data_IF_896020436502
#
_entry.id   IF_896020436502
#
_cell.length_a   1.000
_cell.length_b   1.000
_cell.length_c   1.000
_cell.angle_alpha   90.00
_cell.angle_beta   90.00
_cell.angle_gamma   90.00
#
_symmetry.space_group_name_H-M   'P 1'
#
loop_
_entity.id
_entity.type
_entity.pdbx_description
1 polymer ?
#
# COMPACT_ATOMS: atom_id res chain seq x y z
N UNK A 1 -9.66 -23.65 23.99
CA UNK A 1 -9.60 -23.08 22.91
C UNK A 1 -8.75 -24.79 21.94
N UNK A 2 -9.43 -25.30 21.30
CA UNK A 2 -9.18 -26.41 20.39
C UNK A 2 -8.06 -26.43 19.46
N UNK A 3 -7.23 -26.74 19.52
CA UNK A 3 -6.41 -26.51 18.28
C UNK A 3 -7.01 -26.49 17.33
N UNK A 4 -7.72 -27.10 16.77
CA UNK A 4 -8.64 -27.10 15.12
C UNK A 4 -9.21 -25.49 14.99
N UNK A 5 -9.64 -24.86 16.49
CA UNK A 5 -10.13 -23.46 15.89
C UNK A 5 -9.40 -22.73 16.16
N UNK A 6 -7.98 -22.54 16.13
CA UNK A 6 -7.23 -21.67 15.95
C UNK A 6 -6.72 -21.76 14.58
N UNK A 7 -6.45 -23.10 14.32
CA UNK A 7 -5.61 -23.76 12.79
C UNK A 7 -6.67 -23.02 11.75
N UNK A 8 -7.95 -23.21 12.15
CA UNK A 8 -9.42 -22.89 11.25
C UNK A 8 -9.23 -20.93 10.80
N UNK A 9 -9.06 -20.84 12.14
CA UNK A 9 -9.02 -19.24 12.52
C UNK A 9 -7.96 -18.58 11.71
N UNK A 10 -6.92 -19.16 11.67
CA UNK A 10 -5.28 -18.51 11.31
C UNK A 10 -5.54 -18.61 9.54
N UNK A 11 -6.24 -20.08 9.14
CA UNK A 11 -6.04 -20.32 7.77
C UNK A 11 -6.87 -19.16 6.86
N UNK A 12 -8.35 -18.91 7.18
CA UNK A 12 -9.38 -18.11 6.60
C UNK A 12 -8.63 -16.58 6.96
N UNK A 13 -7.77 -15.89 7.86
CA UNK A 13 -7.73 -14.56 8.16
C UNK A 13 -6.21 -14.49 7.08
N UNK A 14 -5.38 -15.53 7.10
CA UNK A 14 -4.43 -15.25 6.29
C UNK A 14 -5.15 -15.57 4.90
N UNK A 15 -5.69 -16.00 4.25
CA UNK A 15 -6.15 -16.55 2.74
C UNK A 15 -6.97 -14.90 2.65
N UNK A 16 -7.80 -14.77 3.31
CA UNK A 16 -8.98 -13.63 3.02
C UNK A 16 -7.62 -12.10 2.93
N UNK A 17 -6.70 -11.93 3.78
CA UNK A 17 -5.77 -11.16 3.77
C UNK A 17 -4.89 -11.01 2.57
N UNK A 18 -4.27 -12.57 2.29
CA UNK A 18 -3.52 -12.70 1.19
C UNK A 18 -4.66 -11.96 -0.18
N UNK A 19 -6.02 -12.29 0.03
CA UNK A 19 -6.74 -12.33 -1.38
C UNK A 19 -7.18 -10.73 -1.48
N UNK A 20 -6.66 -10.16 -0.30
CA UNK A 20 -7.09 -8.92 -0.61
C UNK A 20 -5.73 -7.66 -0.97
N UNK A 21 -4.67 -8.32 -0.90
CA UNK A 21 -3.18 -7.68 -1.09
C UNK A 21 -2.90 -8.18 -2.36
N UNK A 22 -3.30 -9.39 -2.88
CA UNK A 22 -2.99 -9.83 -4.85
C UNK A 22 -3.50 -8.54 -5.47
N UNK A 23 -4.82 -8.42 -5.55
CA UNK A 23 -5.62 -7.57 -6.37
C UNK A 23 -5.07 -6.21 -6.15
N UNK A 24 -4.46 -5.15 -5.35
CA UNK A 24 -3.75 -4.49 -4.79
C UNK A 24 -2.08 -4.61 -5.39
N UNK A 25 -1.60 -5.33 -5.50
CA UNK A 25 -0.46 -5.77 -5.97
C UNK A 25 -0.22 -5.94 -7.71
N UNK A 26 -1.62 -6.65 -8.20
CA UNK A 26 -1.60 -5.95 -9.57
C UNK A 26 -1.92 -4.89 -10.05
N UNK A 27 -2.81 -3.67 -9.73
CA UNK A 27 -3.08 -2.72 -10.02
C UNK A 27 -1.97 -1.52 -9.59
N UNK A 28 -1.48 -1.83 -8.44
CA UNK A 28 -0.63 -0.33 -7.80
C UNK A 28 1.21 -0.77 -8.36
N UNK A 29 1.47 -2.34 -8.83
CA UNK A 29 2.41 -2.53 -8.72
C UNK A 29 2.88 -3.02 -10.17
N UNK A 30 2.57 -4.14 -10.61
CA UNK A 30 2.21 -4.63 -11.67
C UNK A 30 1.93 -3.90 -12.98
N UNK A 31 0.69 -3.49 -12.81
CA UNK A 31 0.86 -2.15 -13.89
C UNK A 31 1.52 -1.11 -14.51
N UNK A 32 2.45 -0.70 -13.36
CA UNK A 32 3.94 0.06 -13.30
C UNK A 32 4.63 -0.51 -14.15
N UNK A 33 5.28 -2.10 -14.15
CA UNK A 33 5.51 -2.92 -14.58
C UNK A 33 5.05 -3.20 -16.11
N UNK A 34 4.00 -3.30 -16.29
CA UNK A 34 3.58 -3.87 -17.82
C UNK A 34 3.67 -2.60 -18.37
N UNK A 35 3.02 -1.18 -17.91
CA UNK A 35 3.38 0.02 -19.11
C UNK A 35 4.60 0.35 -19.17
N UNK A 36 5.51 -0.08 -18.39
CA UNK A 36 7.04 0.54 -18.20
C UNK A 36 7.58 -0.90 -19.42
N UNK A 37 7.24 -2.07 -19.32
CA UNK A 37 7.47 -2.75 -20.55
C UNK A 37 7.13 -2.49 -21.96
N UNK A 38 5.95 -1.86 -21.85
CA UNK A 38 5.46 -1.81 -23.19
C UNK A 38 5.63 -0.29 -23.94
N UNK A 39 6.54 0.49 -23.45
CA UNK A 39 7.04 1.43 -23.79
C UNK A 39 6.52 2.51 -23.49
N UNK A 40 5.17 2.94 -22.54
CA UNK A 40 4.40 3.78 -22.09
C UNK A 40 5.32 4.90 -21.81
N UNK A 41 4.96 6.40 -22.18
CA UNK A 41 5.95 7.29 -21.72
C UNK A 41 5.54 7.50 -19.96
N UNK A 42 6.61 8.29 -19.16
CA UNK A 42 6.89 8.46 -18.16
C UNK A 42 5.55 9.10 -17.51
N UNK A 43 4.77 10.05 -18.32
CA UNK A 43 3.62 10.78 -18.04
C UNK A 43 2.36 10.13 -17.50
N UNK A 44 2.90 9.18 -18.56
CA UNK A 44 1.52 7.87 -18.57
C UNK A 44 1.87 6.84 -17.16
N UNK A 45 3.01 6.84 -17.50
CA UNK A 45 3.56 5.57 -16.03
C UNK A 45 3.07 6.52 -14.80
N UNK A 46 3.60 7.71 -14.47
CA UNK A 46 3.27 8.72 -13.15
C UNK A 46 1.99 8.71 -13.17
N UNK A 47 0.66 8.44 -14.19
CA UNK A 47 -0.42 8.72 -13.81
C UNK A 47 -1.04 7.31 -13.53
N UNK A 48 -0.32 6.25 -13.61
CA UNK A 48 -0.96 5.08 -13.03
C UNK A 48 -1.49 5.04 -11.20
N UNK A 49 -0.12 6.38 -10.82
CA UNK A 49 -0.79 6.18 -9.36
C UNK A 49 -2.49 6.70 -9.00
N UNK A 50 -3.16 7.46 -10.06
CA UNK A 50 -4.06 7.38 -9.89
C UNK A 50 -5.04 6.40 -9.78
N UNK A 51 -4.60 5.27 -10.04
CA UNK A 51 -5.44 3.96 -9.94
C UNK A 51 -5.68 3.45 -8.01
N UNK A 52 -5.06 4.49 -7.38
CA UNK A 52 -4.67 4.22 -6.14
C UNK A 52 -6.13 4.97 -5.62
N UNK A 53 -6.62 5.78 -6.29
CA UNK A 53 -7.67 6.77 -6.02
C UNK A 53 -8.33 6.14 -5.42
N UNK A 54 -9.66 4.72 -6.17
CA UNK A 54 -10.51 4.13 -5.05
C UNK A 54 -10.05 3.72 -3.79
N UNK A 55 -9.32 3.52 -3.51
CA UNK A 55 -8.87 3.03 -1.84
C UNK A 55 -9.11 4.23 -1.09
N UNK A 56 -8.86 5.64 -1.70
CA UNK A 56 -8.58 7.17 -1.11
C UNK A 56 -10.88 7.29 -0.50
N UNK A 57 -11.17 6.95 -1.91
CA UNK A 57 -12.68 7.72 -2.09
C UNK A 57 -13.30 6.50 -1.62
N UNK A 58 -13.21 5.23 -1.36
CA UNK A 58 -14.43 3.77 -1.11
C UNK A 58 -15.18 4.09 0.78
N UNK A 59 -15.39 4.95 1.16
CA UNK A 59 -15.94 5.43 2.38
C UNK A 59 -17.60 6.02 1.50
N UNK A 60 -17.64 6.05 0.02
CA UNK A 60 -18.38 6.80 -0.44
C UNK A 60 -19.48 6.07 -0.69
N UNK A 61 -18.51 4.97 -1.41
CA UNK A 61 -19.80 3.51 -1.79
C UNK A 61 -20.05 2.65 -1.05
N UNK A 62 -19.36 2.50 0.62
CA UNK A 62 -18.89 1.70 1.72
C UNK A 62 -20.85 1.30 1.98
N UNK A 63 -21.55 2.08 2.09
CA UNK A 63 -23.10 1.91 2.76
C UNK A 63 -23.58 1.33 1.71
N UNK A 64 -23.30 1.31 0.58
CA UNK A 64 -24.24 0.52 -0.79
C UNK A 64 -23.86 -0.99 -0.21
N UNK A 65 -22.35 -1.97 0.12
CA UNK A 65 -22.23 -3.02 0.25
C UNK A 65 -23.06 -2.95 1.11
N UNK A 66 -23.01 -2.41 2.58
CA UNK A 66 -24.35 -2.54 3.59
C UNK A 66 -25.26 -3.34 3.79
N UNK A 67 -25.30 -2.28 2.27
CA UNK A 67 -27.69 -2.73 2.36
C UNK A 67 -27.87 -4.11 1.34
N UNK A 68 -26.68 -4.34 0.19
CA UNK A 68 -26.67 -5.22 -0.99
C UNK A 68 -26.20 -6.48 -0.27
N UNK A 69 -26.37 -7.50 0.93
CA UNK A 69 -26.02 -8.90 1.21
C UNK A 69 -24.70 -8.67 1.85
N UNK A 70 -24.58 -10.09 2.53
CA UNK A 70 -23.46 -10.36 3.15
C UNK A 70 -22.63 -10.01 3.41
N UNK A 71 -21.15 -10.14 3.83
CA UNK A 71 -19.79 -9.34 3.42
C UNK A 71 -18.90 -11.13 2.95
N UNK A 72 -19.43 -12.01 3.10
CA UNK A 72 -19.26 -13.48 2.38
C UNK A 72 -19.47 -13.11 0.91
N UNK A 73 -20.70 -13.05 1.14
CA UNK A 73 -20.82 -13.18 -0.58
C UNK A 73 -20.28 -12.07 -1.54
N UNK A 74 -20.24 -10.60 -0.76
CA UNK A 74 -19.26 -9.76 -1.09
C UNK A 74 -18.34 -9.98 -1.96
N UNK A 75 -17.28 -10.60 -0.74
CA UNK A 75 -15.42 -10.99 -0.93
C UNK A 75 -16.04 -11.73 -1.97
N UNK A 76 -16.64 -13.30 -2.22
CA UNK A 76 -16.30 -14.41 -2.93
C UNK A 76 -16.83 -13.81 -4.39
N UNK A 77 -17.80 -13.19 -4.69
CA UNK A 77 -17.89 -12.21 -5.80
C UNK A 77 -16.77 -11.72 -6.29
N UNK A 78 -16.34 -10.52 -5.18
CA UNK A 78 -15.53 -10.04 -6.00
C UNK A 78 -14.10 -10.59 -6.09
N UNK A 79 -13.63 -11.54 -5.44
CA UNK A 79 -12.72 -12.33 -6.41
C UNK A 79 -13.07 -13.23 -7.55
N UNK A 80 -14.22 -13.41 -7.57
CA UNK A 80 -14.78 -13.88 -9.22
C UNK A 80 -14.44 -13.07 -9.93
N UNK A 81 -14.81 -11.45 -10.16
CA UNK A 81 -15.12 -10.41 -10.80
C UNK A 81 -13.62 -10.33 -11.04
N UNK A 82 -12.83 -9.92 -10.03
CA UNK A 82 -11.36 -9.64 -10.03
C UNK A 82 -10.48 -10.80 -10.90
N UNK A 83 -11.01 -12.06 -11.03
CA UNK A 83 -10.01 -12.96 -11.41
C UNK A 83 -10.84 -12.62 -13.18
N UNK A 84 -11.95 -12.28 -13.28
CA UNK A 84 -12.70 -11.95 -14.76
C UNK A 84 -12.05 -10.92 -15.51
N UNK A 85 -11.88 -10.10 -14.50
CA UNK A 85 -10.92 -8.71 -15.29
C UNK A 85 -9.98 -9.12 -15.36
N UNK A 86 -8.91 -9.88 -14.39
CA UNK A 86 -7.96 -10.57 -14.88
C UNK A 86 -7.79 -11.09 -16.49
N UNK A 87 -8.22 -11.66 -16.42
CA UNK A 87 -8.68 -12.48 -17.87
C UNK A 87 -8.64 -11.72 -19.19
N UNK A 88 -9.75 -10.26 -18.64
CA UNK A 88 -9.67 -9.48 -19.89
C UNK A 88 -8.72 -8.56 -20.17
N UNK A 89 -7.46 -8.67 -18.75
CA UNK A 89 -6.03 -8.00 -18.90
C UNK A 89 -5.03 -8.65 -19.90
N UNK A 90 -5.46 -9.77 -20.41
CA UNK A 90 -4.46 -10.75 -21.16
C UNK A 90 -4.52 -10.47 -23.05
N UNK A 91 -5.72 -9.59 -23.24
CA UNK A 91 -6.07 -9.29 -24.88
C UNK A 91 -5.26 -7.93 -24.70
N UNK A 92 -5.38 -6.73 -24.18
CA UNK A 92 -4.31 -5.62 -24.15
C UNK A 92 -3.05 -5.82 -24.17
N UNK A 93 -2.37 -7.16 -23.21
CA UNK A 93 -0.95 -7.41 -22.98
C UNK A 93 -0.34 -8.29 -23.92
N UNK A 94 -1.70 -8.75 -25.25
CA UNK A 94 -0.91 -9.06 -26.39
C UNK A 94 -0.58 -8.06 -27.69
N UNK A 95 -1.82 -7.24 -27.35
CA UNK A 95 -2.22 -6.33 -28.41
C UNK A 95 -0.98 -4.75 -28.30
N UNK A 96 -0.14 -4.82 -26.86
CA UNK A 96 -0.07 -3.70 -26.23
C UNK A 96 -0.78 -2.32 -26.41
N UNK A 97 -2.52 -2.34 -25.98
CA UNK A 97 -3.14 -1.35 -26.37
C UNK A 97 -3.50 -0.92 -24.51
N UNK A 98 -2.47 -0.22 -24.73
CA UNK A 98 -2.09 0.84 -23.21
C UNK A 98 -3.58 1.51 -22.52
N UNK A 99 -4.44 1.83 -23.53
CA UNK A 99 -5.73 2.68 -23.04
C UNK A 99 -6.73 1.70 -22.76
N UNK A 100 -6.75 0.84 -23.11
CA UNK A 100 -7.47 -0.82 -23.24
C UNK A 100 -7.43 -1.27 -21.29
N UNK A 101 -5.68 -1.07 -21.79
CA UNK A 101 -5.19 -1.79 -20.30
C UNK A 101 -5.48 -0.91 -19.03
N UNK A 102 -5.64 0.93 -19.45
CA UNK A 102 -5.25 1.52 -18.21
C UNK A 102 -6.93 1.47 -18.01
N UNK A 103 -7.92 1.26 -18.41
CA UNK A 103 -9.42 1.21 -18.18
C UNK A 103 -9.46 -0.16 -17.49
N UNK A 104 -9.09 -1.30 -17.80
CA UNK A 104 -9.37 -2.42 -17.06
C UNK A 104 -8.63 -2.50 -15.79
N UNK A 105 -7.49 -1.80 -15.45
CA UNK A 105 -6.87 -1.71 -14.59
C UNK A 105 -7.78 -0.91 -13.61
N UNK A 106 -7.83 0.57 -13.82
CA UNK A 106 -9.18 1.35 -13.14
C UNK A 106 -10.90 0.53 -12.60
N UNK A 107 -10.77 -0.50 -13.43
CA UNK A 107 -11.90 -1.38 -13.26
C UNK A 107 -11.60 -2.26 -12.05
N UNK A 108 -10.19 -2.80 -12.66
CA UNK A 108 -9.70 -3.70 -10.90
C UNK A 108 -9.61 -2.70 -9.95
N UNK A 109 -9.11 -1.57 -9.63
CA UNK A 109 -9.28 -0.88 -8.62
C UNK A 109 -9.86 -0.55 -7.97
N UNK A 110 -11.77 -0.10 -8.62
CA UNK A 110 -12.74 0.04 -7.92
C UNK A 110 -12.88 -1.45 -7.57
N UNK A 111 -12.88 -2.69 -7.94
CA UNK A 111 -13.58 -4.00 -7.47
C UNK A 111 -12.53 -4.32 -6.55
N UNK A 112 -11.01 -3.90 -6.85
CA UNK A 112 -10.18 -4.37 -5.51
C UNK A 112 -10.41 -3.34 -4.32
N UNK A 113 -11.02 -2.13 -4.52
CA UNK A 113 -11.08 -1.24 -3.13
C UNK A 113 -12.67 -1.78 -2.28
N UNK A 114 -13.43 -1.93 -3.43
CA UNK A 114 -14.38 -2.83 -3.16
C UNK A 114 -14.00 -4.32 -2.21
N UNK A 115 -13.58 -4.95 -2.49
CA UNK A 115 -13.19 -6.47 -2.38
C UNK A 115 -12.50 -6.27 -0.55
N UNK A 116 -11.67 -5.08 -0.41
CA UNK A 116 -10.89 -4.75 0.55
C UNK A 116 -12.17 -4.08 1.41
N UNK A 117 -13.27 -3.52 1.35
CA UNK A 117 -13.87 -3.45 1.80
C UNK A 117 -14.91 -4.80 2.69
N UNK A 118 -14.82 -5.53 1.93
CA UNK A 118 -15.65 -7.18 2.08
C UNK A 118 -14.92 -7.42 3.09
N UNK A 119 -13.35 -7.94 3.11
CA UNK A 119 -12.42 -8.63 3.56
C UNK A 119 -12.44 -8.01 5.10
N UNK A 120 -11.91 -6.90 5.34
CA UNK A 120 -11.95 -6.19 6.60
C UNK A 120 -13.35 -6.34 7.46
N UNK A 121 -14.42 -5.68 6.42
CA UNK A 121 -15.88 -5.91 7.14
C UNK A 121 -16.16 -7.31 7.75
N UNK A 122 -15.96 -8.18 7.04
CA UNK A 122 -16.04 -9.47 6.64
C UNK A 122 -15.17 -9.73 8.67
N UNK A 123 -14.47 -9.59 8.48
CA UNK A 123 -13.54 -10.02 9.82
C UNK A 123 -13.59 -9.17 11.22
N UNK A 124 -14.14 -7.93 11.24
CA UNK A 124 -14.60 -7.07 12.05
C UNK A 124 -15.90 -7.83 12.42
N UNK A 125 -16.90 -8.65 11.47
CA UNK A 125 -17.98 -8.81 12.38
C UNK A 125 -17.45 -11.06 12.73
N UNK A 126 -16.49 -11.31 12.35
CA UNK A 126 -16.49 -12.75 12.61
C UNK A 126 -15.53 -13.06 13.39
N UNK A 127 -14.84 -11.68 13.93
CA UNK A 127 -14.35 -12.29 15.25
C UNK A 127 -14.25 -11.20 16.28
N UNK A 128 -14.36 -11.19 17.88
CA UNK A 128 -14.44 -10.84 18.63
C UNK A 128 -13.25 -9.64 18.86
N UNK A 129 -13.48 -8.50 19.85
CA UNK A 129 -12.40 -7.75 19.23
C UNK A 129 -11.37 -8.09 20.39
N UNK A 130 -11.15 -8.56 21.04
CA UNK A 130 -9.89 -9.44 21.70
C UNK A 130 -9.18 -10.17 20.79
N UNK A 131 -9.57 -11.12 20.08
CA UNK A 131 -8.77 -11.55 19.13
C UNK A 131 -8.76 -10.63 17.76
N UNK A 132 -9.27 -9.70 17.44
CA UNK A 132 -8.76 -9.02 16.31
C UNK A 132 -7.30 -8.31 16.68
N UNK A 133 -6.98 -8.19 17.69
CA UNK A 133 -5.73 -7.42 18.28
C UNK A 133 -4.27 -8.79 17.89
N UNK A 134 -4.87 -10.00 18.47
CA UNK A 134 -4.35 -11.17 18.53
C UNK A 134 -3.73 -11.97 16.97
N UNK A 135 -4.26 -11.37 15.94
CA UNK A 135 -4.23 -11.82 14.39
C UNK A 135 -4.01 -10.92 13.72
N UNK A 136 -3.78 -9.10 14.69
CA UNK A 136 -3.83 -7.86 13.38
C UNK A 136 -2.36 -8.52 12.60
N UNK A 137 -1.12 -8.61 13.18
CA UNK A 137 -0.17 -9.17 12.80
C UNK A 137 -0.01 -10.41 11.44
N UNK A 138 -0.95 -11.07 11.90
CA UNK A 138 -1.31 -12.59 10.53
C UNK A 138 -1.77 -11.36 8.95
N UNK A 139 -3.03 -10.83 9.63
CA UNK A 139 -3.46 -10.09 8.19
C UNK A 139 -1.97 -9.05 7.70
N UNK A 140 -1.78 -8.18 8.17
CA UNK A 140 -0.32 -7.45 7.95
C UNK A 140 0.47 -8.77 6.71
N UNK A 141 1.02 -9.51 7.35
CA UNK A 141 1.83 -10.49 6.88
C UNK A 141 1.34 -11.03 5.68
N UNK A 142 0.04 -11.92 5.46
CA UNK A 142 -0.52 -12.73 4.58
C UNK A 142 -0.82 -10.87 3.68
N UNK A 143 -0.86 -10.38 3.89
CA UNK A 143 -1.04 -9.27 2.86
C UNK A 143 -0.06 -8.82 2.11
N UNK A 144 1.14 -8.62 2.66
CA UNK A 144 2.59 -8.28 2.38
C UNK A 144 2.97 -9.52 1.29
N UNK A 145 2.82 -11.02 1.76
CA UNK A 145 3.57 -11.95 1.18
C UNK A 145 2.30 -12.06 -0.51
N UNK A 146 1.27 -11.63 -0.22
CA UNK A 146 0.08 -11.55 -1.52
C UNK A 146 1.01 -10.32 -2.27
N UNK A 147 1.63 -8.82 -1.71
CA UNK A 147 2.30 -8.20 -2.69
C UNK A 147 3.77 -8.70 -3.25
N UNK A 148 4.33 -9.31 -2.31
CA UNK A 148 5.50 -10.21 -2.89
C UNK A 148 5.32 -11.08 -3.76
N UNK A 149 4.26 -11.80 -3.94
CA UNK A 149 3.29 -12.91 -4.95
C UNK A 149 3.41 -11.95 -6.06
N UNK A 150 2.39 -10.61 -6.39
CA UNK A 150 2.33 -9.64 -7.09
C UNK A 150 3.50 -8.83 -8.09
N UNK A 151 4.53 -8.24 -7.29
CA UNK A 151 5.51 -7.78 -7.80
C UNK A 151 6.69 -8.56 -8.13
N UNK A 152 6.58 -9.87 -7.07
CA UNK A 152 7.78 -10.42 -7.56
C UNK A 152 7.76 -11.29 -8.60
N UNK A 153 6.45 -12.61 -7.75
CA UNK A 153 6.70 -13.82 -9.04
C UNK A 153 5.95 -13.43 -10.48
N UNK A 154 5.15 -13.02 -10.30
CA UNK A 154 4.13 -13.20 -11.43
C UNK A 154 4.58 -11.94 -12.06
N UNK A 155 5.42 -10.90 -11.86
CA UNK A 155 6.51 -10.18 -13.30
C UNK A 155 7.46 -10.91 -13.41
N UNK A 156 8.04 -12.00 -12.21
CA UNK A 156 9.11 -12.87 -12.99
C UNK A 156 8.35 -13.96 -14.45
N UNK A 157 7.34 -14.01 -13.41
CA UNK A 157 6.86 -15.04 -14.42
C UNK A 157 6.32 -14.73 -15.75
N UNK A 158 6.15 -13.00 -15.68
CA UNK A 158 5.52 -12.54 -17.07
C UNK A 158 7.10 -12.40 -18.07
N UNK A 159 8.14 -12.33 -17.02
CA UNK A 159 9.40 -12.36 -18.05
C UNK A 159 10.07 -13.44 -18.35
N UNK A 160 9.45 -14.35 -17.91
CA UNK A 160 9.81 -16.07 -18.18
C UNK A 160 9.06 -16.59 -19.25
N UNK A 161 8.19 -16.18 -19.20
CA UNK A 161 7.41 -17.22 -19.71
C UNK A 161 6.35 -15.72 -20.87
N UNK A 162 5.00 -14.99 -20.25
CA UNK A 162 4.82 -14.29 -20.83
C UNK A 162 3.91 -13.25 -20.08
N UNK A 163 3.18 -11.98 -20.23
CA UNK A 163 1.91 -11.35 -19.64
C UNK A 163 0.78 -12.28 -19.86
N UNK A 164 0.50 -13.12 -20.64
CA UNK A 164 -1.07 -13.73 -20.89
C UNK A 164 -0.57 -15.06 -19.82
N UNK A 165 0.55 -15.55 -19.67
CA UNK A 165 0.75 -16.36 -18.18
C UNK A 165 1.04 -15.73 -16.86
N UNK A 166 1.22 -14.61 -16.63
CA UNK A 166 1.26 -13.68 -15.43
C UNK A 166 -0.47 -13.42 -15.29
N UNK A 167 -1.38 -12.99 -16.27
CA UNK A 167 -2.70 -12.33 -16.10
C UNK A 167 -3.36 -13.91 -15.87
N UNK A 168 -3.65 -14.48 -16.44
CA UNK A 168 -4.16 -16.19 -16.30
C UNK A 168 -3.51 -16.92 -14.90
N UNK A 169 -2.47 -16.39 -14.58
CA UNK A 169 -1.97 -17.23 -13.30
C UNK A 169 -2.46 -16.37 -12.03
N UNK A 170 -2.81 -15.18 -12.05
CA UNK A 170 -3.41 -14.04 -11.53
C UNK A 170 -4.89 -14.39 -10.82
N UNK A 171 -5.28 -14.68 -12.25
CA UNK A 171 -7.12 -15.20 -12.34
C UNK A 171 -7.38 -16.46 -11.61
N UNK A 172 -6.26 -17.35 -11.90
CA UNK A 172 -6.41 -18.81 -11.47
C UNK A 172 -6.30 -18.85 -9.50
N UNK A 173 -5.29 -17.71 -9.35
CA UNK A 173 -5.00 -17.78 -8.40
C UNK A 173 -6.34 -16.79 -7.16
N UNK A 174 -7.23 -16.02 -7.85
CA UNK A 174 -8.21 -15.82 -7.07
C UNK A 174 -9.29 -15.84 -7.37
N UNK A 175 -9.60 -17.49 -8.39
CA UNK A 175 -10.84 -18.20 -8.40
C UNK A 175 -10.28 -19.03 -7.81
N UNK A 176 -9.38 -19.62 -7.56
CA UNK A 176 -8.97 -20.81 -6.52
C UNK A 176 -9.38 -20.22 -5.02
N UNK A 177 -8.75 -18.90 -4.37
CA UNK A 177 -9.18 -18.43 -3.44
C UNK A 177 -11.04 -17.91 -3.27
N UNK A 178 -11.32 -18.01 -4.58
CA UNK A 178 -12.93 -17.93 -4.15
C UNK A 178 -13.67 -19.29 -4.00
N UNK A 179 -13.15 -20.05 -4.25
CA UNK A 179 -13.69 -21.44 -4.16
C UNK A 179 -13.53 -21.74 -2.43
N UNK A 180 -12.21 -21.63 -2.24
CA UNK A 180 -12.00 -21.90 -1.02
C UNK A 180 -12.63 -21.04 0.23
N UNK A 181 -12.69 -19.79 -0.10
CA UNK A 181 -13.62 -19.10 1.02
C UNK A 181 -14.68 -19.20 0.99
N UNK A 182 -15.51 -19.74 -0.28
CA UNK A 182 -17.07 -20.21 -0.64
C UNK A 182 -17.59 -21.21 0.52
N UNK A 183 -16.17 -21.99 0.58
CA UNK A 183 -16.07 -23.12 1.70
C UNK A 183 -15.82 -22.92 2.74
N UNK A 184 -14.54 -22.09 2.79
CA UNK A 184 -14.25 -22.88 3.87
C UNK A 184 -14.74 -21.12 5.35
N UNK A 185 -14.99 -20.35 5.02
CA UNK A 185 -15.41 -19.15 5.49
C UNK A 185 -16.70 -19.26 6.28
N UNK A 186 -16.64 -18.91 7.61
CA UNK A 186 -17.85 -18.77 8.60
C UNK A 186 -18.73 -18.06 8.02
N UNK A 187 -20.12 -18.51 8.28
CA UNK A 187 -21.39 -17.47 7.95
C UNK A 187 -21.14 -16.49 8.99
N UNK A 188 -21.27 -15.48 8.52
CA UNK A 188 -21.52 -14.17 9.65
C UNK A 188 -22.58 -14.41 10.50
N UNK A 189 -22.57 -13.80 11.56
CA UNK A 189 -23.67 -13.64 12.59
C UNK A 189 -24.05 -12.31 11.78
N UNK A 190 -25.43 -12.22 11.58
CA UNK A 190 -26.33 -11.03 11.53
C UNK A 190 -26.39 -9.80 12.26
N UNK A 191 -25.58 -8.70 12.11
CA UNK A 191 -25.67 -7.90 13.26
C UNK A 191 -26.39 -6.48 12.27
N UNK A 192 -27.72 -6.28 12.84
CA UNK A 192 -28.53 -5.03 12.85
C UNK A 192 -27.85 -4.28 12.23
N UNK A 193 -28.62 -3.14 11.17
CA UNK A 193 -27.28 -1.84 10.51
C UNK A 193 -27.63 -1.15 11.81
N UNK A 194 -26.88 -0.33 12.52
CA UNK A 194 -26.62 0.67 13.16
C UNK A 194 -27.09 1.97 12.49
N UNK A 195 -28.38 2.45 13.03
CA UNK A 195 -29.20 3.56 12.83
C UNK A 195 -28.46 4.84 13.32
N UNK A 196 -27.52 4.79 13.83
CA UNK A 196 -26.47 5.89 14.52
C UNK A 196 -25.36 6.16 13.96
N UNK A 197 -24.88 5.58 12.99
CA UNK A 197 -23.46 5.99 11.93
C UNK A 197 -23.08 7.14 11.46
N UNK A 198 -24.06 7.77 10.89
CA UNK A 198 -23.88 9.39 10.47
C UNK A 198 -23.82 10.38 11.18
N UNK A 199 -24.28 10.67 12.48
CA UNK A 199 -23.91 11.49 13.63
C UNK A 199 -22.89 10.91 13.77
N UNK A 200 -22.38 9.81 14.72
CA UNK A 200 -21.61 9.57 14.64
C UNK A 200 -20.03 9.68 13.84
N UNK A 201 -19.92 9.16 12.46
CA UNK A 201 -18.86 9.77 11.74
C UNK A 201 -18.62 11.91 11.40
N UNK A 202 -19.86 12.10 11.54
CA UNK A 202 -19.46 13.85 11.37
C UNK A 202 -19.15 14.51 12.68
N UNK A 203 -19.47 13.95 14.16
CA UNK A 203 -19.25 14.30 15.16
C UNK A 203 -17.31 14.12 15.32
N UNK A 204 -17.02 12.40 14.39
CA UNK A 204 -15.57 12.06 14.42
C UNK A 204 -14.37 12.89 14.02
N UNK A 205 -15.60 13.85 12.18
CA UNK A 205 -14.45 14.45 12.04
C UNK A 205 -13.84 15.79 12.37
N UNK A 206 -15.58 16.23 13.34
CA UNK A 206 -15.38 17.52 13.91
C UNK A 206 -14.30 17.26 14.72
N UNK A 207 -14.22 16.45 15.38
CA UNK A 207 -13.34 15.78 16.74
C UNK A 207 -11.59 15.81 16.44
N UNK A 208 -11.48 15.35 15.04
CA UNK A 208 -10.30 15.30 14.44
C UNK A 208 -9.62 16.25 14.10
N UNK A 209 -10.28 17.37 13.28
CA UNK A 209 -10.20 18.80 12.79
C UNK A 209 -10.18 19.42 14.00
N UNK A 210 -10.73 18.87 15.06
CA UNK A 210 -10.53 20.02 16.41
C UNK A 210 -9.39 19.78 17.37
N UNK A 211 -8.61 18.72 16.86
CA UNK A 211 -7.72 18.79 17.78
C UNK A 211 -5.92 19.98 17.91
N UNK A 212 -5.86 20.16 19.28
CA UNK A 212 -4.49 21.20 18.97
C UNK A 212 -3.42 20.80 17.97
N UNK A 213 -2.61 21.54 17.46
CA UNK A 213 -1.73 21.37 16.45
C UNK A 213 -2.18 20.62 15.42
N UNK A 214 -3.54 20.81 14.82
CA UNK A 214 -4.31 19.78 13.53
C UNK A 214 -3.30 20.36 12.51
N UNK A 215 -3.05 21.27 11.61
CA UNK A 215 -2.12 22.01 11.07
C UNK A 215 -0.93 21.52 10.72
N UNK A 216 -0.46 21.19 11.40
CA UNK A 216 0.88 20.32 11.80
C UNK A 216 0.97 19.22 11.62
N UNK A 217 0.14 18.25 11.68
CA UNK A 217 -0.16 16.76 11.86
C UNK A 217 -0.63 16.64 10.34
N UNK A 218 -1.25 18.06 10.05
CA UNK A 218 -1.89 17.28 8.31
C UNK A 218 -0.66 17.55 7.64
N UNK A 219 0.32 18.80 7.84
CA UNK A 219 1.27 18.98 6.60
C UNK A 219 2.10 17.97 7.30
N UNK A 220 2.57 17.27 8.71
CA UNK A 220 3.17 16.55 8.67
C UNK A 220 3.15 15.25 7.59
N UNK A 221 1.61 14.63 7.50
CA UNK A 221 1.11 13.40 7.05
C UNK A 221 1.18 13.69 5.62
N UNK A 222 0.87 14.90 5.10
CA UNK A 222 1.18 14.92 3.62
C UNK A 222 2.36 14.95 2.97
N UNK A 223 3.24 15.89 3.78
CA UNK A 223 4.60 16.26 3.37
C UNK A 223 5.48 15.42 3.86
N UNK A 224 5.33 14.46 4.87
CA UNK A 224 6.26 12.98 5.29
C UNK A 224 6.82 11.95 3.82
N UNK A 225 5.82 11.90 3.48
CA UNK A 225 6.22 10.59 2.20
C UNK A 225 6.39 11.65 0.78
N UNK A 226 6.07 12.42 0.52
CA UNK A 226 5.84 13.18 -0.60
C UNK A 226 7.29 13.55 -1.29
N UNK A 227 8.96 13.48 -0.92
CA UNK A 227 9.50 12.82 -1.65
C UNK A 227 10.16 11.13 -2.15
N UNK A 228 9.67 10.69 -1.43
CA UNK A 228 9.74 8.88 -1.10
C UNK A 228 8.65 8.99 -2.22
N UNK A 229 7.23 9.09 -2.15
CA UNK A 229 6.24 9.04 -3.31
C UNK A 229 6.84 9.28 -4.63
N UNK A 230 7.26 10.56 -4.74
CA UNK A 230 7.77 11.32 -6.25
C UNK A 230 8.88 9.85 -6.81
N UNK A 231 10.10 9.42 -5.88
CA UNK A 231 10.76 8.57 -6.57
C UNK A 231 10.76 7.43 -6.46
N UNK A 232 9.61 6.55 -5.73
CA UNK A 232 9.30 5.11 -5.76
C UNK A 232 7.82 4.90 -6.93
N UNK A 233 7.62 6.51 -7.62
CA UNK A 233 6.74 5.70 -8.83
C UNK A 233 7.94 5.78 -10.18
N UNK A 234 9.10 6.29 -10.06
CA UNK A 234 9.80 6.21 -11.07
C UNK A 234 10.52 5.45 -10.71
N UNK A 235 10.87 4.55 -9.95
CA UNK A 235 12.06 3.46 -9.62
C UNK A 235 11.84 2.26 -10.95
N UNK A 236 10.58 1.85 -10.77
CA UNK A 236 10.50 0.97 -11.96
C UNK A 236 10.98 1.05 -13.61
N UNK A 237 10.45 2.73 -13.78
CA UNK A 237 10.67 2.88 -15.30
C UNK A 237 12.42 3.60 -15.21
N UNK A 238 13.18 4.18 -14.33
CA UNK A 238 14.76 4.08 -14.19
C UNK A 238 15.17 3.12 -14.54
N UNK A 239 14.90 1.83 -13.85
CA UNK A 239 15.64 0.48 -13.74
C UNK A 239 15.65 -0.10 -15.32
N UNK A 240 14.31 0.33 -15.99
CA UNK A 240 13.98 -0.07 -17.46
C UNK A 240 15.41 0.63 -18.01
N UNK A 241 15.11 2.26 -17.86
CA UNK A 241 16.30 3.30 -18.55
C UNK A 241 17.51 2.56 -18.27
N UNK A 242 18.12 2.07 -17.43
CA UNK A 242 19.16 1.71 -16.80
C UNK A 242 19.38 0.05 -17.83
N UNK A 243 18.27 -0.09 -18.25
CA UNK A 243 18.69 -1.72 -19.54
C UNK A 243 18.33 -2.58 -18.94
N UNK A 244 17.67 -2.89 -17.32
CA UNK A 244 16.87 -4.11 -16.60
C UNK A 244 16.15 -4.34 -17.71
N UNK A 245 15.98 -5.91 -17.77
CA UNK A 245 15.20 -6.58 -18.10
C UNK A 245 13.73 -7.31 -17.04
N UNK A 246 12.57 -7.35 -17.03
CA UNK A 246 11.45 -7.77 -16.58
C UNK A 246 11.74 -8.49 -15.38
N UNK A 247 12.64 -9.41 -16.10
CA UNK A 247 12.92 -10.39 -14.31
C UNK A 247 14.15 -9.75 -13.11
N UNK A 248 14.84 -9.23 -14.41
CA UNK A 248 15.79 -8.28 -12.91
C UNK A 248 14.86 -7.07 -12.34
N UNK A 249 13.90 -6.46 -12.61
CA UNK A 249 12.97 -5.45 -11.90
C UNK A 249 11.76 -6.21 -11.19
N UNK A 250 10.88 -7.47 -11.59
CA UNK A 250 10.35 -8.11 -10.34
C UNK A 250 11.57 -8.54 -9.69
N UNK A 251 12.61 -8.99 -9.47
CA UNK A 251 13.32 -9.17 -8.47
C UNK A 251 13.78 -8.48 -7.28
N UNK A 252 14.38 -6.98 -7.94
CA UNK A 252 14.75 -5.95 -7.51
C UNK A 252 13.70 -5.30 -6.54
N UNK A 253 12.51 -4.70 -7.21
CA UNK A 253 11.66 -4.44 -6.80
C UNK A 253 10.23 -5.26 -6.05
N UNK A 254 10.66 -6.47 -6.37
CA UNK A 254 9.75 -7.28 -5.87
C UNK A 254 9.68 -7.94 -5.00
N UNK A 255 10.78 -8.95 -4.83
CA UNK A 255 11.51 -9.60 -4.20
C UNK A 255 11.85 -8.91 -3.18
N UNK A 256 13.74 -8.40 -3.28
CA UNK A 256 14.11 -8.17 -2.41
C UNK A 256 13.78 -6.39 -2.41
N UNK A 257 13.03 -6.01 -2.61
CA UNK A 257 12.34 -4.29 -2.21
C UNK A 257 11.08 -5.16 -1.07
N UNK A 258 10.51 -5.59 -1.64
CA UNK A 258 9.20 -6.39 -0.33
C UNK A 258 10.06 -6.56 1.10
N UNK A 259 10.88 -7.33 0.89
CA UNK A 259 11.41 -8.16 1.79
C UNK A 259 11.64 -7.50 2.48
N UNK A 260 12.99 -6.52 2.17
CA UNK A 260 13.48 -5.65 2.93
C UNK A 260 12.57 -4.58 3.34
N UNK A 261 11.31 -3.97 2.78
CA UNK A 261 10.70 -2.85 2.70
C UNK A 261 9.86 -3.75 4.05
N UNK A 262 9.21 -4.88 4.61
CA UNK A 262 8.65 -5.49 5.81
C UNK A 262 9.89 -5.27 6.61
N UNK A 263 11.19 -5.50 6.60
CA UNK A 263 12.82 -5.34 7.68
C UNK A 263 12.36 -4.11 7.67
N UNK A 264 12.32 -3.17 7.54
CA UNK A 264 11.95 -1.92 7.61
C UNK A 264 11.21 -1.95 8.41
N UNK A 265 10.19 -1.70 8.53
CA UNK A 265 9.02 -1.04 8.82
C UNK A 265 9.34 -1.89 10.11
N UNK A 266 9.56 -3.67 10.39
CA UNK A 266 9.73 -4.31 11.53
C UNK A 266 10.68 -3.40 12.45
N UNK A 267 12.08 -2.96 12.10
CA UNK A 267 12.93 -2.46 12.54
C UNK A 267 12.71 -1.12 13.01
N UNK A 268 11.64 -0.24 12.36
CA UNK A 268 11.66 0.93 12.81
C UNK A 268 10.61 0.86 13.90
N UNK A 269 9.66 0.17 14.22
CA UNK A 269 8.59 -0.38 15.64
C UNK A 269 9.40 -0.61 16.01
N UNK A 270 10.36 -1.56 16.24
CA UNK A 270 11.40 -1.71 17.51
C UNK A 270 11.75 -0.52 18.08
N UNK A 271 12.51 0.37 17.22
CA UNK A 271 12.95 1.59 17.24
C UNK A 271 11.79 2.42 18.16
N UNK A 272 11.08 2.83 17.94
CA UNK A 272 9.93 3.58 18.00
C UNK A 272 9.69 2.96 19.36
N UNK A 273 9.18 1.70 19.38
CA UNK A 273 8.80 0.87 20.90
C UNK A 273 10.26 0.81 21.65
N UNK A 274 10.89 1.09 21.44
CA UNK A 274 12.36 1.68 22.56
C UNK A 274 12.63 2.73 23.12
N UNK A 275 12.77 3.90 22.15
CA UNK A 275 13.17 4.95 22.17
C UNK A 275 11.88 6.22 22.41
N UNK A 276 10.79 5.92 22.07
CA UNK A 276 9.64 6.44 21.80
C UNK A 276 9.44 7.08 20.47
N UNK A 277 8.63 7.68 19.88
CA UNK A 277 8.25 8.10 18.42
C UNK A 277 8.89 9.18 18.72
N UNK A 278 9.23 10.37 19.47
CA UNK A 278 9.43 11.39 19.54
C UNK A 278 11.24 11.77 19.14
N UNK A 279 11.51 10.62 19.95
CA UNK A 279 13.10 10.73 19.57
C UNK A 279 13.59 9.73 18.62
N UNK A 280 12.97 8.69 18.37
CA UNK A 280 13.33 7.85 16.71
C UNK A 280 12.93 8.87 15.12
N UNK A 281 12.11 9.85 15.50
CA UNK A 281 11.51 10.75 14.39
C UNK A 281 11.99 11.09 13.64
N UNK A 282 13.47 12.18 13.70
CA UNK A 282 14.21 13.04 13.28
C UNK A 282 15.27 12.07 12.74
N UNK A 283 16.03 10.67 13.33
CA UNK A 283 16.56 9.84 12.70
C UNK A 283 16.26 9.10 11.64
N UNK A 284 14.68 8.62 11.54
CA UNK A 284 14.36 7.86 10.51
C UNK A 284 13.74 8.76 9.53
N UNK A 285 13.40 9.38 9.65
CA UNK A 285 13.24 10.37 8.69
C UNK A 285 14.20 10.74 8.02
N UNK A 286 15.78 11.03 8.78
CA UNK A 286 16.84 10.96 7.83
C UNK A 286 17.41 10.22 7.22
N UNK A 287 17.10 9.26 7.62
CA UNK A 287 17.60 8.04 7.20
C UNK A 287 16.63 7.77 6.07
N UNK A 288 15.42 7.73 5.81
CA UNK A 288 14.35 8.04 4.95
C UNK A 288 14.76 8.79 3.63
N UNK A 289 15.30 9.79 3.35
CA UNK A 289 15.35 11.08 3.34
C UNK A 289 16.30 10.94 2.47
N UNK A 290 17.30 10.34 2.79
CA UNK A 290 18.84 10.35 2.50
C UNK A 290 18.91 8.94 2.12
N UNK A 291 18.05 8.16 1.54
CA UNK A 291 17.92 6.83 0.56
C UNK A 291 17.68 7.69 -0.52
N UNK A 292 16.93 8.62 -0.98
CA UNK A 292 16.68 9.12 -2.37
C UNK A 292 17.91 9.61 -3.38
N UNK A 293 18.73 10.42 -2.68
CA UNK A 293 20.56 10.79 -3.37
C UNK A 293 20.74 9.37 -3.86
N UNK A 294 20.48 8.25 -3.53
CA UNK A 294 21.21 7.06 -3.91
C UNK A 294 20.94 6.89 -5.41
N UNK A 295 19.74 6.85 -5.47
CA UNK A 295 18.73 6.80 -6.85
C UNK A 295 19.55 7.54 -7.90
N UNK A 296 19.78 8.99 -7.32
CA UNK A 296 20.42 10.35 -8.13
C UNK A 296 22.14 9.43 -8.53
N UNK A 297 22.90 9.24 -7.78
CA UNK A 297 23.85 8.23 -8.04
C UNK A 297 24.03 7.25 -8.86
N UNK A 298 23.27 6.57 -8.74
CA UNK A 298 22.58 5.38 -9.88
C UNK A 298 22.53 5.47 -11.61
N UNK A 299 21.73 6.78 -11.32
CA UNK A 299 21.51 7.58 -12.70
C UNK A 299 22.74 8.37 -12.46
N UNK A 300 23.78 8.40 -12.14
CA UNK A 300 25.03 9.56 -12.88
C UNK A 300 26.16 8.27 -13.14
N UNK A 301 26.04 7.65 -12.31
CA UNK A 301 27.22 6.45 -12.67
C UNK A 301 26.59 5.23 -13.19
N UNK A 302 25.76 4.90 -13.07
CA UNK A 302 25.14 3.19 -14.23
C UNK A 302 25.97 2.39 -13.36
N UNK A 303 25.71 1.87 -12.11
CA UNK A 303 26.63 1.15 -11.73
C UNK A 303 26.16 -0.39 -11.89
N UNK A 304 27.14 -1.59 -11.86
CA UNK A 304 26.59 -2.86 -12.20
C UNK A 304 25.40 -3.29 -11.36
N UNK A 305 24.38 -4.17 -11.85
CA UNK A 305 23.47 -4.89 -10.93
C UNK A 305 23.67 -4.56 -9.15
N UNK A 306 24.81 -5.56 -8.92
CA UNK A 306 24.58 -5.59 -6.89
C UNK A 306 24.20 -4.04 -6.67
N UNK A 307 25.46 -2.98 -7.41
CA UNK A 307 25.21 -2.13 -6.49
C UNK A 307 23.45 -1.40 -6.55
N UNK A 308 23.17 -1.33 -7.65
CA UNK A 308 21.65 -1.51 -8.08
C UNK A 308 20.89 -2.32 -6.94
N UNK A 309 21.10 -3.39 -6.76
CA UNK A 309 20.60 -4.20 -5.23
C UNK A 309 20.43 -3.62 -3.94
N UNK A 310 21.61 -3.45 -4.18
CA UNK A 310 22.03 -2.80 -2.32
C UNK A 310 21.47 -1.62 -2.00
N UNK A 311 21.06 -0.32 -3.60
CA UNK A 311 20.85 0.62 -2.79
C UNK A 311 19.20 0.70 -3.40
N UNK A 312 18.41 -0.13 -3.90
CA UNK A 312 17.24 -0.74 -3.70
C UNK A 312 16.71 -1.25 -2.49
N UNK A 313 17.39 -2.37 -2.17
CA UNK A 313 17.44 -2.87 -0.69
C UNK A 313 17.69 -1.65 0.67
N UNK A 314 18.35 -1.25 0.63
CA UNK A 314 18.97 0.29 1.66
C UNK A 314 17.16 1.46 1.31
N UNK A 315 16.80 1.78 0.30
CA UNK A 315 15.66 2.78 -0.21
C UNK A 315 14.51 2.07 0.62
N UNK A 316 14.47 1.17 -0.18
CA UNK A 316 13.12 0.33 0.57
C UNK A 316 13.14 0.10 2.09
N UNK A 317 14.32 -0.53 2.94
CA UNK A 317 14.24 -0.51 3.74
C UNK A 317 14.20 0.38 5.05
N UNK A 318 14.18 1.47 3.96
CA UNK A 318 14.38 3.12 4.76
C UNK A 318 13.47 3.58 4.73
N UNK A 319 11.93 3.74 3.41
CA UNK A 319 10.71 3.40 3.35
C UNK A 319 10.04 2.73 4.31
N UNK A 320 10.65 1.42 4.78
CA UNK A 320 9.96 0.97 5.85
C UNK A 320 10.01 1.43 7.13
N UNK A 321 11.09 1.57 7.38
CA UNK A 321 10.85 3.16 8.49
C UNK A 321 10.19 3.89 8.52
N UNK A 322 10.37 4.89 7.80
CA UNK A 322 8.98 6.09 7.60
C UNK A 322 7.62 5.47 7.74
N UNK A 323 7.37 4.37 6.70
CA UNK A 323 6.14 3.79 7.03
C UNK A 323 5.36 3.57 8.52
N UNK A 324 6.73 3.18 9.51
CA UNK A 324 6.20 2.79 10.52
C UNK A 324 6.22 3.92 11.85
N UNK A 325 7.00 5.02 11.08
CA UNK A 325 6.75 6.51 11.56
C UNK A 325 5.44 6.95 11.52
N UNK A 326 4.67 7.18 10.42
CA UNK A 326 3.96 7.59 9.92
C UNK A 326 2.83 6.56 10.69
N UNK A 327 2.76 5.33 10.30
CA UNK A 327 1.73 4.69 11.16
C UNK A 327 1.48 4.72 13.20
N UNK A 328 2.36 4.79 13.28
CA UNK A 328 2.47 4.89 14.89
C UNK A 328 2.40 6.59 14.73
N UNK A 329 2.60 7.41 14.37
CA UNK A 329 1.98 9.01 14.20
C UNK A 329 0.45 8.92 14.02
N UNK A 330 -0.19 8.09 13.71
CA UNK A 330 -1.34 8.24 12.97
C UNK A 330 -2.18 7.49 14.01
N UNK A 331 -1.58 6.56 14.76
CA UNK A 331 -2.14 5.99 16.08
C UNK A 331 -2.24 6.94 17.07
N UNK A 332 -1.11 7.38 17.66
CA UNK A 332 -1.32 8.11 18.67
C UNK A 332 -2.00 9.59 18.73
N UNK A 333 -2.41 10.13 17.56
CA UNK A 333 -3.45 11.01 17.33
C UNK A 333 -4.72 10.77 17.07
N UNK A 334 -4.68 9.23 17.26
CA UNK A 334 -6.55 9.11 17.39
C UNK A 334 -6.93 8.78 19.13
N UNK A 335 -8.20 9.57 18.75
CA UNK A 335 -9.01 9.65 20.52
C UNK A 335 -9.43 8.26 20.29
N UNK A 336 -9.97 8.03 21.75
CA UNK A 336 -10.02 6.74 22.11
C UNK A 336 -11.78 6.64 21.53
N UNK A 337 -12.24 7.87 22.10
CA UNK A 337 -14.12 7.71 21.15
C UNK A 337 -14.13 7.62 19.87
N UNK A 338 -13.05 7.60 19.18
CA UNK A 338 -12.94 7.93 17.31
C UNK A 338 -12.17 7.28 16.65
N UNK A 339 -11.28 6.04 17.34
CA UNK A 339 -9.90 5.58 16.81
C UNK A 339 -10.17 5.28 15.17
N UNK A 340 -10.69 4.46 15.27
CA UNK A 340 -10.95 4.03 13.98
C UNK A 340 -11.00 4.99 12.69
N UNK A 341 -11.63 6.12 13.18
CA UNK A 341 -12.64 6.54 12.27
C UNK A 341 -11.29 8.02 11.96
N UNK A 342 -10.27 8.22 13.19
CA UNK A 342 -9.56 9.12 12.93
C UNK A 342 -8.11 8.19 12.60
N UNK A 343 -8.09 7.28 12.68
CA UNK A 343 -7.21 6.36 11.79
C UNK A 343 -7.53 6.06 10.32
N UNK A 344 -8.36 6.27 9.73
CA UNK A 344 -8.95 6.01 8.96
C UNK A 344 -8.87 7.41 7.71
N UNK A 345 -8.76 8.60 8.39
CA UNK A 345 -8.81 10.32 7.70
C UNK A 345 -7.20 10.35 8.12
N UNK A 346 -6.32 10.14 8.63
CA UNK A 346 -5.00 10.18 8.64
C UNK A 346 -4.35 9.21 7.17
N UNK A 347 -4.99 7.93 7.56
CA UNK A 347 -4.23 6.81 6.25
C UNK A 347 -4.87 7.12 5.05
N UNK A 348 -6.36 7.78 4.75
CA UNK A 348 -6.46 8.23 3.96
C UNK A 348 -5.72 9.49 2.82
N UNK A 349 -5.20 10.52 4.03
CA UNK A 349 -4.57 11.38 3.64
C UNK A 349 -3.26 11.21 2.92
N UNK A 350 -2.83 10.45 3.71
CA UNK A 350 -1.32 9.69 3.36
C UNK A 350 -1.34 9.46 1.89
N UNK A 351 -2.21 8.35 1.99
CA UNK A 351 -2.56 7.76 0.67
C UNK A 351 -3.07 8.83 -1.10
N UNK A 352 -3.91 10.09 -0.46
CA UNK A 352 -4.12 10.47 -1.34
C UNK A 352 -2.86 11.64 -1.53
N UNK A 353 -1.89 11.72 -0.80
CA UNK A 353 -0.78 12.53 -0.91
C UNK A 353 0.52 11.78 -1.76
N UNK A 354 0.57 10.46 -1.65
CA UNK A 354 1.11 9.72 -2.45
C UNK A 354 0.52 9.53 -3.81
N UNK A 355 -0.65 9.47 -4.03
CA UNK A 355 -0.80 9.53 -5.25
C UNK A 355 -0.82 10.46 -6.32
N UNK A 356 -1.13 11.71 -5.64
CA UNK A 356 -0.99 13.23 -5.98
C UNK A 356 0.33 13.08 -6.33
N UNK A 357 1.35 13.11 -5.47
CA UNK A 357 3.03 13.15 -5.97
C UNK A 357 3.17 12.37 -6.63
N UNK A 358 3.42 11.08 -6.73
CA UNK A 358 3.02 10.22 -7.84
C UNK A 358 2.74 10.40 -9.65
N UNK A 359 1.39 10.79 -9.81
CA UNK A 359 0.84 11.42 -10.37
C UNK A 359 2.06 12.27 -11.62
N UNK A 360 2.58 13.55 -10.60
CA UNK A 360 3.11 14.41 -11.34
C UNK A 360 4.61 13.71 -11.61
N UNK A 361 5.28 13.06 -10.58
CA UNK A 361 6.24 12.18 -11.01
C UNK A 361 6.98 12.20 -12.43
N UNK A 362 6.13 11.44 -13.09
CA UNK A 362 6.30 11.21 -14.56
C UNK A 362 6.42 12.45 -15.10
N UNK A 363 5.66 13.61 -15.16
CA UNK A 363 5.96 14.81 -15.79
C UNK A 363 6.88 15.26 -15.66
N UNK A 364 7.67 15.56 -14.40
CA UNK A 364 8.38 15.66 -13.58
C UNK A 364 9.73 14.83 -14.49
N UNK A 365 9.83 14.15 -13.80
CA UNK A 365 11.47 13.19 -14.55
C UNK A 365 11.85 13.43 -16.47
N UNK A 366 10.01 13.39 -16.74
CA UNK A 366 10.32 13.63 -18.02
C UNK A 366 10.99 14.68 -18.70
N UNK A 367 10.99 15.84 -18.08
CA UNK A 367 11.41 17.40 -18.02
C UNK A 367 12.85 17.18 -17.91
N UNK A 368 13.08 16.87 -16.63
CA UNK A 368 14.35 16.93 -16.48
C UNK A 368 15.89 16.13 -16.20
N UNK A 369 15.07 14.64 -16.49
CA UNK A 369 16.08 13.65 -16.59
C UNK A 369 15.96 12.73 -15.13
N UNK A 370 16.00 11.63 -15.15
CA UNK A 370 16.02 10.63 -13.70
C UNK A 370 17.36 11.55 -12.71
N UNK A 371 18.63 12.05 -13.40
CA UNK A 371 19.28 12.34 -12.48
C UNK A 371 19.10 13.69 -11.46
N UNK A 372 18.26 14.63 -12.16
CA UNK A 372 17.99 16.01 -11.72
C UNK A 372 16.40 15.50 -10.93
N UNK A 373 15.72 15.07 -11.61
CA UNK A 373 14.45 14.31 -10.64
C UNK A 373 14.74 13.31 -9.80
N UNK A 374 15.62 12.67 -9.33
CA UNK A 374 15.78 11.98 -7.87
C UNK A 374 16.47 13.44 -7.37
N UNK A 375 17.44 13.87 -7.57
CA UNK A 375 17.23 15.31 -6.63
C UNK A 375 16.33 16.49 -5.92
N UNK A 376 15.45 16.40 -6.86
CA UNK A 376 14.11 17.18 -6.85
C UNK A 376 13.19 16.71 -5.79
N UNK A 377 13.36 15.05 -6.03
CA UNK A 377 12.52 14.11 -4.94
C UNK A 377 13.24 14.15 -3.73
N UNK A 378 14.42 14.37 -3.63
CA UNK A 378 15.55 14.52 -2.40
C UNK A 378 15.15 16.23 -1.41
N UNK A 379 14.90 17.19 -2.39
CA UNK A 379 14.78 18.36 -2.23
C UNK A 379 12.92 18.42 -1.58
N UNK A 380 12.08 17.63 -2.03
CA UNK A 380 10.67 17.62 -1.90
C UNK A 380 11.13 16.58 -0.41
N UNK A 381 11.52 15.92 -0.34
CA UNK A 381 11.78 15.48 1.03
C UNK A 381 12.06 16.24 2.22
N UNK A 382 12.82 17.61 2.33
CA UNK A 382 13.03 18.02 2.66
C UNK A 382 12.36 18.74 4.31
N UNK A 383 11.39 19.33 3.55
CA UNK A 383 10.58 19.94 3.89
C UNK A 383 9.65 18.26 5.44
N UNK A 384 9.52 17.64 5.21
CA UNK A 384 9.26 16.05 6.37
C UNK A 384 10.63 16.74 7.25
N UNK A 385 12.13 16.74 6.99
CA UNK A 385 12.86 16.72 7.98
C UNK A 385 12.75 18.15 9.30
N UNK A 386 12.57 19.24 8.35
CA UNK A 386 12.44 20.42 8.88
C UNK A 386 10.57 20.29 9.92
N UNK A 387 9.88 19.46 9.35
CA UNK A 387 8.70 19.20 10.29
C UNK A 387 8.37 17.99 11.35
N UNK A 388 9.86 17.39 11.19
CA UNK A 388 10.25 16.09 11.85
C UNK A 388 10.97 17.40 13.02
N UNK A 389 11.88 18.18 13.12
CA UNK A 389 12.07 18.92 13.60
C UNK A 389 11.22 20.30 14.42
N UNK A 390 10.51 20.53 13.87
CA UNK A 390 9.83 21.64 14.65
C UNK A 390 8.20 20.89 15.37
N UNK A 391 7.98 19.70 14.80
CA UNK A 391 6.91 19.30 15.42
C UNK A 391 6.55 19.59 17.00
N UNK A 392 5.52 20.09 17.46
CA UNK A 392 5.15 20.82 18.91
C UNK A 392 5.37 19.23 20.14
N UNK A 393 5.67 19.48 20.94
CA UNK A 393 5.91 18.28 21.71
C UNK A 393 5.15 17.68 22.12
N UNK A 394 3.71 18.65 22.32
CA UNK A 394 2.32 18.61 22.90
C UNK A 394 1.36 17.23 21.73
N UNK A 395 2.00 17.09 20.39
CA UNK A 395 1.58 15.59 19.77
C UNK A 395 1.93 14.36 19.84
N UNK A 396 3.23 14.17 20.87
CA UNK A 396 3.47 13.46 21.07
C UNK A 396 3.31 12.91 22.46
N UNK A 397 2.28 12.12 22.83
CA UNK A 397 1.49 11.61 24.59
C UNK A 397 2.87 11.22 24.78
N UNK A 398 3.32 11.79 25.78
CA UNK A 398 4.74 10.67 26.65
C UNK A 398 3.63 9.59 27.72
N UNK A 399 3.95 8.33 26.64
CA UNK A 399 3.63 7.10 27.50
C UNK A 399 4.92 7.06 28.40
N UNK A 400 4.65 7.33 29.94
CA UNK A 400 5.04 6.95 31.16
C UNK A 400 5.00 5.71 30.72
N UNK A 401 5.75 4.67 30.59
CA UNK A 401 6.19 3.13 30.87
C UNK A 401 6.25 3.40 32.78
N UNK A 402 5.13 2.78 32.81
CA UNK A 402 5.20 2.37 34.30
C UNK A 402 6.11 0.93 34.12
N UNK A 403 6.95 0.69 34.75
CA UNK A 403 7.54 -0.56 35.20
C UNK A 403 6.94 -0.94 36.31
#
# INVERSE_FOLDING_TARGET
MRIHDRLKKFSWIASTYYAEGLPFSLVQQVSVQFFTFAGASLQTIGLLSLLGLPWNVKWFWSPFIDLFGNKKSWLVSMELLLGAVAILLIWPAQTLDLDLAFKIFALMAFLSATHDMSVDGYYIQTLPVDAQAAYSGLRVAAYRVAMLVGNGGLVVLAGWVSWTACFLTAAGMLWLLAGFHRWMLPRPVARAPGASRRTATVQAFRSYFGQKHVLWALAFILLFRAGDALMFAMVTPFLNHLGYGLVARGLLTGALGTVTGIGGALLGGLIIARWGLRRALLPLATVQSFAIPAYAWLAWVTPDLPWVGLVVAFEQAAAGLGTAVLMVFLMQRCQKRFEATHFAIGSALMSVASTVAGSFSGFLAAKVGFTAFFLLAFIAALPSLILAYFLPRDLFPEHRHRV
#
